data_IF_614737486072
#
_entry.id   IF_614737486072
#
_cell.length_a   1.000
_cell.length_b   1.000
_cell.length_c   1.000
_cell.angle_alpha   90.00
_cell.angle_beta   90.00
_cell.angle_gamma   90.00
#
_symmetry.space_group_name_H-M   'P 1'
#
loop_
_entity.id
_entity.type
_entity.pdbx_description
1 polymer ?
#
# COMPACT_ATOMS: atom_id res chain seq x y z
N UNK A 1 10.23 2.27 -1.20
CA UNK A 1 11.37 2.71 -1.28
C UNK A 1 11.98 3.59 -3.34
N UNK A 2 10.90 2.77 -4.51
CA UNK A 2 11.40 3.37 -5.56
C UNK A 2 11.27 4.75 -5.91
N UNK A 3 9.89 5.35 -5.13
CA UNK A 3 9.58 6.44 -5.74
C UNK A 3 10.48 7.48 -4.38
N UNK A 4 11.29 7.27 -3.80
CA UNK A 4 11.92 8.25 -2.90
C UNK A 4 13.64 8.24 -4.05
N UNK A 5 13.79 6.65 -4.25
CA UNK A 5 14.92 6.69 -4.74
C UNK A 5 15.10 7.41 -6.32
N UNK A 6 13.31 7.26 -6.86
CA UNK A 6 13.57 8.48 -8.34
C UNK A 6 13.77 9.78 -8.12
N UNK A 7 13.12 10.14 -6.89
CA UNK A 7 12.40 12.03 -7.01
C UNK A 7 13.73 12.95 -6.31
N UNK A 8 14.55 12.11 -5.41
CA UNK A 8 15.38 12.54 -4.49
C UNK A 8 15.16 13.21 -2.99
N UNK A 9 15.87 13.30 -2.47
CA UNK A 9 15.36 13.57 -0.79
C UNK A 9 14.99 15.29 -0.33
N UNK A 10 15.11 16.15 -1.46
CA UNK A 10 15.33 17.21 -1.47
C UNK A 10 14.40 18.14 -2.02
N UNK A 11 13.38 17.30 -2.68
CA UNK A 11 12.44 18.15 -3.81
C UNK A 11 11.22 17.83 -3.20
N UNK A 12 10.82 17.99 -2.12
CA UNK A 12 10.07 18.27 -1.11
C UNK A 12 8.29 18.48 -2.05
N UNK A 13 8.30 19.12 -3.49
CA UNK A 13 7.06 18.98 -3.80
C UNK A 13 6.96 17.92 -4.91
N UNK A 14 7.86 17.32 -5.54
CA UNK A 14 7.77 16.19 -6.42
C UNK A 14 7.65 15.04 -5.34
N UNK A 15 8.37 14.93 -4.11
CA UNK A 15 7.66 13.90 -3.19
C UNK A 15 6.26 13.93 -2.91
N UNK A 16 5.65 15.32 -2.88
CA UNK A 16 4.07 15.20 -2.72
C UNK A 16 3.33 14.45 -3.74
N UNK A 17 3.97 15.18 -5.21
CA UNK A 17 3.17 14.76 -6.65
C UNK A 17 3.41 12.67 -6.30
N UNK A 18 4.76 12.55 -6.19
CA UNK A 18 5.04 11.27 -6.27
C UNK A 18 3.98 10.32 -5.13
N UNK A 19 3.66 10.80 -4.07
CA UNK A 19 3.20 10.48 -3.03
C UNK A 19 1.38 10.54 -3.54
N UNK A 20 1.00 11.32 -4.04
CA UNK A 20 -0.40 11.54 -4.36
C UNK A 20 -0.36 10.21 -5.89
N UNK A 21 0.15 10.26 -6.68
CA UNK A 21 0.60 9.18 -7.88
C UNK A 21 0.62 8.26 -7.38
N UNK A 22 0.84 7.47 -6.35
CA UNK A 22 1.18 6.28 -5.58
C UNK A 22 0.02 5.68 -4.74
N UNK A 23 -0.89 6.71 -4.22
CA UNK A 23 -1.56 6.50 -3.22
C UNK A 23 -3.23 6.20 -4.83
N UNK A 24 -3.01 7.11 -5.50
CA UNK A 24 -4.00 6.90 -6.88
C UNK A 24 -3.32 5.33 -7.37
N UNK A 25 -2.59 5.45 -7.52
CA UNK A 25 -1.72 4.06 -8.33
C UNK A 25 -3.08 2.73 -7.21
N UNK A 26 -2.39 2.47 -5.95
CA UNK A 26 -3.43 1.89 -4.93
C UNK A 26 -4.57 1.78 -5.12
N UNK A 27 -5.64 2.70 -5.14
CA UNK A 27 -6.72 2.26 -5.20
C UNK A 27 -7.37 2.51 -6.12
N UNK A 28 -6.75 2.36 -7.87
CA UNK A 28 -6.70 2.01 -8.47
C UNK A 28 -6.84 0.56 -9.09
N UNK A 29 -5.47 -0.04 -8.75
CA UNK A 29 -5.58 -1.35 -8.95
C UNK A 29 -6.41 -2.04 -8.07
N UNK A 30 -6.66 -1.18 -6.42
CA UNK A 30 -7.92 -2.10 -5.13
C UNK A 30 -9.62 -2.57 -5.57
N UNK A 31 -9.48 -0.83 -6.32
CA UNK A 31 -10.97 -0.39 -6.67
C UNK A 31 -11.50 -1.43 -7.71
N UNK A 32 -10.42 -1.29 -8.71
CA UNK A 32 -10.67 -1.70 -10.67
C UNK A 32 -10.63 -3.00 -10.41
N UNK A 33 -9.56 -3.60 -9.67
CA UNK A 33 -9.58 -5.40 -9.69
C UNK A 33 -11.10 -5.44 -9.17
N UNK A 34 -11.51 -4.96 -7.84
CA UNK A 34 -12.81 -5.31 -7.76
C UNK A 34 -14.03 -5.14 -8.14
N UNK A 35 -13.87 -4.17 -9.22
CA UNK A 35 -15.29 -4.11 -10.44
C UNK A 35 -15.03 -5.09 -10.80
N UNK A 36 -14.04 -5.25 -11.78
CA UNK A 36 -13.76 -6.44 -12.42
C UNK A 36 -13.50 -8.21 -11.53
N UNK A 37 -13.41 -8.05 -10.21
CA UNK A 37 -13.98 -9.52 -9.82
C UNK A 37 -15.50 -9.79 -9.56
N UNK A 38 -16.10 -8.36 -9.38
CA UNK A 38 -17.09 -8.97 -9.28
C UNK A 38 -18.17 -9.15 -10.14
N UNK A 39 -18.06 -8.51 -11.37
CA UNK A 39 -18.62 -8.29 -12.61
C UNK A 39 -18.52 -9.45 -13.25
N UNK A 40 -16.94 -10.28 -13.22
CA UNK A 40 -16.93 -11.09 -13.74
C UNK A 40 -17.40 -12.90 -12.78
N UNK A 41 -17.60 -12.76 -11.51
CA UNK A 41 -18.24 -13.60 -10.68
C UNK A 41 -19.74 -13.21 -10.74
N UNK A 42 -20.45 -12.19 -11.10
CA UNK A 42 -21.68 -12.58 -11.48
C UNK A 42 -22.15 -12.79 -13.08
N UNK A 43 -21.08 -12.42 -14.05
CA UNK A 43 -21.69 -13.12 -15.57
C UNK A 43 -21.16 -14.75 -15.24
N UNK A 44 -20.30 -15.27 -15.03
CA UNK A 44 -19.99 -16.70 -14.77
C UNK A 44 -21.46 -16.99 -13.65
N UNK A 45 -21.14 -16.53 -12.98
CA UNK A 45 -22.87 -17.55 -12.18
C UNK A 45 -24.03 -17.23 -13.11
N UNK A 46 -24.29 -15.97 -13.41
CA UNK A 46 -25.44 -15.73 -14.36
C UNK A 46 -25.37 -17.41 -15.56
N UNK A 47 -24.13 -17.53 -16.31
CA UNK A 47 -23.73 -18.61 -17.48
C UNK A 47 -23.85 -19.63 -16.74
N UNK A 48 -24.32 -20.03 -15.34
CA UNK A 48 -24.21 -21.27 -14.96
C UNK A 48 -23.83 -21.92 -14.51
N UNK A 49 -22.37 -21.31 -13.89
CA UNK A 49 -20.63 -21.88 -13.84
C UNK A 49 -20.94 -22.18 -12.62
N UNK A 50 -20.94 -23.55 -11.54
CA UNK A 50 -21.42 -23.99 -10.60
C UNK A 50 -19.74 -23.50 -9.75
N UNK A 51 -18.91 -23.18 -10.12
CA UNK A 51 -17.42 -22.91 -9.80
C UNK A 51 -16.88 -21.60 -9.88
N UNK A 52 -18.21 -20.61 -10.28
CA UNK A 52 -17.93 -19.06 -10.62
C UNK A 52 -16.66 -18.48 -10.21
N UNK A 53 -16.55 -18.59 -8.84
CA UNK A 53 -15.64 -17.85 -7.75
C UNK A 53 -14.49 -18.37 -8.09
N UNK A 54 -13.70 -19.91 -8.47
CA UNK A 54 -12.76 -20.26 -8.76
C UNK A 54 -12.31 -19.85 -10.55
N UNK A 55 -13.22 -19.35 -11.27
CA UNK A 55 -13.15 -19.14 -12.75
C UNK A 55 -12.70 -17.49 -12.70
N UNK A 56 -13.43 -17.05 -11.83
CA UNK A 56 -13.39 -15.42 -11.54
C UNK A 56 -11.49 -14.83 -11.02
N UNK A 57 -11.32 -16.46 -10.19
CA UNK A 57 -9.58 -15.75 -9.38
C UNK A 57 -8.84 -16.17 -10.51
N UNK A 58 -8.82 -17.52 -11.44
CA UNK A 58 -8.18 -17.87 -12.39
C UNK A 58 -8.22 -16.17 -13.38
N UNK A 59 -9.50 -15.71 -13.82
CA UNK A 59 -9.04 -14.45 -14.93
C UNK A 59 -8.03 -13.56 -13.94
N UNK A 60 -8.55 -13.33 -12.79
CA UNK A 60 -7.71 -12.42 -12.11
C UNK A 60 -6.18 -12.63 -11.85
N UNK A 61 -6.07 -13.75 -12.23
CA UNK A 61 -4.68 -14.58 -11.69
C UNK A 61 -4.02 -14.08 -13.28
N UNK A 62 -4.45 -14.59 -14.26
CA UNK A 62 -3.54 -13.65 -15.76
C UNK A 62 -3.48 -12.50 -15.66
N UNK A 63 -4.90 -11.53 -15.35
CA UNK A 63 -4.21 -9.99 -15.26
C UNK A 63 -3.29 -9.68 -14.60
N UNK A 64 -3.14 -10.62 -13.47
CA UNK A 64 -2.30 -10.30 -12.14
C UNK A 64 -0.32 -10.61 -13.18
N UNK A 65 -0.22 -12.08 -14.05
CA UNK A 65 0.99 -12.65 -14.36
C UNK A 65 1.12 -11.03 -15.16
N UNK A 66 -0.18 -11.06 -16.33
CA UNK A 66 0.19 -9.78 -17.40
C UNK A 66 0.83 -8.44 -16.76
N UNK A 67 0.43 -7.98 -15.69
CA UNK A 67 0.88 -6.78 -15.19
C UNK A 67 2.62 -7.51 -14.42
N UNK A 68 2.64 -8.11 -14.67
CA UNK A 68 3.65 -8.43 -14.14
C UNK A 68 4.71 -8.64 -14.89
N UNK A 69 4.38 -9.21 -16.00
CA UNK A 69 5.43 -9.11 -17.14
C UNK A 69 5.66 -7.37 -17.79
N UNK A 70 4.50 -6.96 -17.54
CA UNK A 70 4.43 -5.36 -17.65
C UNK A 70 5.79 -4.32 -16.88
N UNK A 71 5.79 -5.14 -15.62
CA UNK A 71 6.49 -4.36 -14.50
C UNK A 71 8.04 -4.86 -15.11
N UNK A 72 8.60 -5.52 -15.99
CA UNK A 72 9.85 -6.37 -16.70
C UNK A 72 10.42 -5.32 -17.24
N UNK A 73 9.59 -4.40 -18.42
CA UNK A 73 9.98 -3.38 -19.15
C UNK A 73 10.24 -2.24 -18.06
N UNK A 74 9.92 -2.29 -16.97
CA UNK A 74 10.54 -0.58 -16.56
C UNK A 74 12.06 -0.59 -16.04
N UNK A 75 12.65 0.18 -16.28
CA UNK A 75 14.05 0.14 -15.89
C UNK A 75 13.99 0.18 -14.39
N UNK A 76 14.95 -0.42 -13.71
CA UNK A 76 15.22 -0.52 -12.40
C UNK A 76 16.39 1.08 -12.39
N UNK A 77 15.67 2.04 -10.93
CA UNK A 77 16.72 3.00 -10.86
C UNK A 77 17.95 2.84 -10.20
N UNK A 78 19.29 3.11 -10.48
CA UNK A 78 20.34 2.78 -10.13
C UNK A 78 19.99 2.95 -8.15
N UNK A 79 20.32 1.74 -7.41
CA UNK A 79 20.64 1.75 -5.92
C UNK A 79 21.50 2.90 -5.71
N UNK A 80 20.91 3.45 -4.89
CA UNK A 80 21.21 4.62 -4.05
C UNK A 80 22.28 4.46 -2.72
N UNK A 81 22.99 4.71 -2.25
CA UNK A 81 23.92 4.78 -1.09
C UNK A 81 23.10 4.05 0.22
N UNK A 82 22.15 3.98 -0.08
CA UNK A 82 21.02 3.83 1.54
C UNK A 82 21.69 2.02 1.61
N UNK A 83 21.80 1.37 0.35
CA UNK A 83 22.13 -0.37 0.55
C UNK A 83 23.45 -0.33 1.09
N UNK A 84 24.07 0.63 0.82
CA UNK A 84 25.78 0.47 1.90
C UNK A 84 25.46 0.83 3.08
N UNK A 85 24.69 1.69 3.31
CA UNK A 85 24.52 2.50 4.72
C UNK A 85 23.89 1.11 5.31
N UNK A 86 23.00 0.21 5.02
CA UNK A 86 22.05 -0.40 5.34
C UNK A 86 22.97 -2.10 5.35
N UNK A 87 23.72 -2.12 4.43
CA UNK A 87 25.07 -3.20 4.62
C UNK A 87 25.98 -2.88 5.84
N UNK A 88 26.46 -1.50 5.68
CA UNK A 88 27.41 -1.77 6.89
C UNK A 88 26.93 -1.46 8.32
N UNK A 89 25.43 -1.01 8.61
CA UNK A 89 25.03 -1.74 9.53
C UNK A 89 24.77 -3.10 10.08
N UNK A 90 24.26 -3.74 9.02
CA UNK A 90 24.04 -5.07 9.03
C UNK A 90 25.67 -5.68 9.35
N UNK A 91 26.50 -5.17 8.43
CA UNK A 91 27.78 -6.05 8.98
C UNK A 91 28.82 -5.29 10.51
N UNK A 92 28.23 -4.40 10.28
CA UNK A 92 28.50 -4.07 12.17
C UNK A 92 27.58 -5.09 13.44
N UNK A 93 26.29 -5.18 12.97
CA UNK A 93 26.04 -5.97 14.25
C UNK A 93 26.36 -7.62 14.25
N UNK A 94 26.95 -7.75 12.78
CA UNK A 94 27.36 -8.89 12.70
C UNK A 94 28.62 -9.00 13.26
N UNK A 95 29.62 -8.44 12.80
CA UNK A 95 30.61 -8.39 14.03
C UNK A 95 30.77 -8.07 15.28
N UNK A 96 29.23 -7.37 15.64
CA UNK A 96 29.37 -7.30 17.44
C UNK A 96 28.86 -9.00 17.71
N UNK A 97 27.84 -9.49 17.32
CA UNK A 97 27.55 -11.07 17.24
C UNK A 97 28.18 -11.96 17.57
N UNK A 98 29.99 -12.33 16.74
CA UNK A 98 30.87 -13.08 16.39
C UNK A 98 30.48 -14.23 16.16
N UNK A 99 29.35 -14.75 15.30
CA UNK A 99 28.82 -15.99 14.60
C UNK A 99 28.43 -15.65 12.96
N UNK A 100 28.83 -16.19 12.74
CA UNK A 100 28.14 -16.28 10.98
C UNK A 100 27.12 -17.21 10.58
N UNK A 101 26.42 -17.71 11.79
CA UNK A 101 25.05 -18.63 11.90
C UNK A 101 24.37 -18.19 11.00
N UNK A 102 23.14 -18.31 10.45
CA UNK A 102 21.74 -18.30 9.27
C UNK A 102 20.90 -17.77 11.13
N UNK A 103 20.98 -17.65 12.15
CA UNK A 103 20.23 -17.33 13.10
C UNK A 103 20.73 -15.65 13.63
N UNK A 104 21.86 -15.61 13.25
CA UNK A 104 22.85 -14.36 13.78
C UNK A 104 22.34 -13.52 12.30
N UNK A 105 22.56 -13.65 11.14
CA UNK A 105 22.18 -13.08 9.92
C UNK A 105 19.97 -12.84 10.18
N UNK A 106 19.41 -13.33 10.89
CA UNK A 106 17.87 -13.05 10.78
C UNK A 106 17.55 -12.08 11.77
N UNK A 107 18.69 -12.64 13.36
CA UNK A 107 18.44 -11.21 14.07
C UNK A 107 19.07 -10.18 14.23
N UNK A 108 20.28 -9.99 12.71
CA UNK A 108 20.76 -8.85 12.89
C UNK A 108 19.61 -8.12 11.65
N UNK A 109 19.06 -8.84 10.66
CA UNK A 109 18.18 -8.36 9.53
C UNK A 109 16.80 -7.88 10.44
N UNK A 110 16.38 -8.59 11.41
CA UNK A 110 15.36 -7.95 12.36
C UNK A 110 15.96 -7.26 13.37
N UNK A 111 16.73 -6.43 13.86
CA UNK A 111 17.56 -5.68 14.34
C UNK A 111 17.37 -4.30 13.64
N UNK A 112 18.30 -4.17 12.44
CA UNK A 112 17.89 -3.13 11.59
C UNK A 112 16.36 -2.75 10.99
N UNK A 113 15.70 -3.81 10.88
CA UNK A 113 14.41 -3.60 9.73
C UNK A 113 13.68 -3.63 11.09
N UNK A 114 13.22 -3.92 12.07
CA UNK A 114 12.62 -3.50 12.73
C UNK A 114 12.70 -2.64 14.32
N UNK A 115 13.54 -3.31 14.70
CA UNK A 115 13.80 -2.55 16.49
C UNK A 115 14.63 -1.25 16.04
N UNK A 116 15.29 -1.31 14.91
CA UNK A 116 16.10 0.23 14.64
C UNK A 116 15.20 1.37 14.33
N UNK A 117 13.95 1.44 13.54
CA UNK A 117 13.71 2.24 13.31
C UNK A 117 12.78 2.11 14.27
N UNK A 118 11.90 1.29 14.97
CA UNK A 118 11.09 1.50 16.29
C UNK A 118 12.21 2.92 17.18
N UNK A 119 13.08 1.92 17.72
CA UNK A 119 13.61 2.78 18.59
C UNK A 119 14.11 4.24 18.01
N UNK A 120 14.28 4.00 17.36
CA UNK A 120 14.54 5.47 16.91
C UNK A 120 13.55 6.74 16.49
N UNK A 121 12.48 5.57 16.34
CA UNK A 121 10.96 6.47 16.62
C UNK A 121 10.69 7.00 18.22
N UNK A 122 10.96 5.96 18.79
CA UNK A 122 11.08 6.80 20.47
C UNK A 122 11.60 7.64 20.84
N UNK A 123 12.89 7.31 20.11
CA UNK A 123 13.92 8.36 20.54
C UNK A 123 13.71 9.39 19.88
N UNK A 124 13.16 10.05 19.32
CA UNK A 124 13.01 11.25 18.22
C UNK A 124 11.25 11.72 18.99
N UNK A 125 10.84 11.44 18.96
CA UNK A 125 9.30 11.83 19.60
C UNK A 125 9.30 11.93 21.29
N UNK A 126 10.50 10.72 21.69
CA UNK A 126 9.44 10.98 23.24
C UNK A 126 8.75 9.71 23.38
N UNK A 127 8.60 8.84 24.81
CA UNK A 127 7.82 8.16 25.32
C UNK A 127 6.29 8.46 25.34
N UNK A 128 5.65 9.51 25.69
CA UNK A 128 4.15 9.97 25.11
C UNK A 128 4.18 10.27 24.15
N UNK A 129 4.67 10.79 23.20
CA UNK A 129 4.26 11.22 22.00
C UNK A 129 4.08 10.41 21.22
N UNK A 130 5.41 9.66 21.10
CA UNK A 130 5.04 8.18 20.46
C UNK A 130 3.95 7.20 20.43
N UNK A 131 3.60 7.05 21.77
CA UNK A 131 3.06 6.23 22.09
C UNK A 131 0.91 6.71 21.96
N UNK A 132 1.26 8.33 21.92
CA UNK A 132 0.25 8.92 21.52
C UNK A 132 -0.26 8.77 20.27
N UNK A 133 0.80 8.94 18.89
CA UNK A 133 0.72 8.94 17.59
C UNK A 133 0.32 7.55 17.33
N UNK A 134 0.86 6.69 18.03
CA UNK A 134 1.14 4.91 18.05
C UNK A 134 -0.67 4.26 17.88
N UNK A 135 -0.87 4.93 18.97
CA UNK A 135 -2.61 4.69 19.55
C UNK A 135 -3.59 5.88 18.61
N UNK A 136 -3.22 6.93 18.65
CA UNK A 136 -4.37 7.49 16.93
C UNK A 136 -4.03 6.76 15.29
N UNK A 137 -3.01 6.26 14.96
CA UNK A 137 -3.11 5.26 14.17
C UNK A 137 -3.41 3.83 14.13
N UNK A 138 -3.76 3.73 15.53
CA UNK A 138 -3.97 2.27 15.42
C UNK A 138 -5.39 2.14 15.60
N UNK A 139 -6.30 2.99 16.31
CA UNK A 139 -7.41 3.74 16.26
C UNK A 139 -8.06 3.90 15.35
N UNK A 140 -7.10 4.37 13.81
CA UNK A 140 -7.82 5.01 12.97
C UNK A 140 -7.92 3.55 11.81
N UNK A 141 -6.77 2.93 11.91
CA UNK A 141 -6.22 1.85 11.42
C UNK A 141 -7.86 0.97 11.79
N UNK A 142 -7.95 0.57 12.43
CA UNK A 142 -8.90 -0.04 12.98
C UNK A 142 -10.45 0.48 12.68
N UNK A 143 -10.77 1.37 12.26
CA UNK A 143 -11.86 2.20 12.33
C UNK A 143 -11.97 2.01 10.78
N UNK A 144 -10.97 2.54 9.68
CA UNK A 144 -10.82 1.84 8.98
C UNK A 144 -11.47 0.51 8.04
N UNK A 145 -10.61 -0.30 8.72
CA UNK A 145 -10.53 -2.04 7.90
C UNK A 145 -11.95 -2.35 8.56
N UNK A 146 -12.35 -1.78 9.84
CA UNK A 146 -13.61 -2.44 10.01
C UNK A 146 -15.18 -1.88 9.31
N UNK A 147 -15.04 -0.24 8.85
CA UNK A 147 -16.16 0.30 8.04
C UNK A 147 -15.81 -0.09 6.43
N UNK A 148 -14.58 -0.85 5.85
CA UNK A 148 -14.22 -1.20 4.95
C UNK A 148 -14.32 -2.61 4.64
N UNK A 149 -15.25 -3.45 5.81
CA UNK A 149 -15.26 -4.65 5.56
C UNK A 149 -17.23 -4.57 6.19
N UNK A 150 -17.70 -4.12 6.78
CA UNK A 150 -18.89 -3.91 7.21
C UNK A 150 -19.71 -3.59 6.04
N UNK A 151 -19.52 -2.34 5.38
CA UNK A 151 -20.23 -1.93 4.10
C UNK A 151 -20.96 -2.84 3.59
N UNK A 152 -19.21 -4.30 2.92
CA UNK A 152 -20.10 -4.70 2.09
C UNK A 152 -21.24 -5.85 2.55
N UNK A 153 -20.98 -6.06 3.50
CA UNK A 153 -22.24 -7.06 4.43
C UNK A 153 -23.19 -6.14 4.19
N UNK A 154 -23.29 -5.15 4.85
CA UNK A 154 -24.74 -4.40 4.92
C UNK A 154 -25.03 -3.83 3.12
N UNK A 155 -23.81 -3.50 2.51
CA UNK A 155 -24.75 -3.47 1.06
C UNK A 155 -25.91 -4.83 0.44
N UNK A 156 -25.47 -5.61 0.97
CA UNK A 156 -25.60 -7.35 0.68
C UNK A 156 -26.97 -7.51 1.14
N UNK A 157 -26.90 -6.94 2.69
CA UNK A 157 -28.23 -7.42 3.45
C UNK A 157 -29.16 -6.01 3.12
N UNK A 158 -29.67 -5.27 2.56
CA UNK A 158 -30.07 -4.55 1.82
C UNK A 158 -30.25 -4.09 0.52
N UNK A 159 -30.40 -5.79 -0.23
CA UNK A 159 -30.29 -5.72 -1.45
C UNK A 159 -29.54 -5.92 -2.78
N UNK A 160 -28.31 -5.24 -2.73
CA UNK A 160 -27.49 -4.66 -3.76
C UNK A 160 -27.08 -5.81 -4.27
N UNK A 161 -26.95 -5.78 -5.74
CA UNK A 161 -26.19 -6.89 -6.35
C UNK A 161 -24.65 -6.81 -6.41
N UNK A 162 -24.11 -7.61 -6.86
CA UNK A 162 -22.63 -7.80 -7.37
C UNK A 162 -22.13 -6.53 -8.14
N UNK A 163 -22.95 -6.41 -9.24
CA UNK A 163 -22.41 -5.52 -10.03
C UNK A 163 -23.25 -4.09 -9.43
N UNK A 164 -24.38 -3.74 -9.03
CA UNK A 164 -24.76 -2.66 -8.29
C UNK A 164 -23.49 -1.95 -7.16
N UNK A 165 -23.27 -3.36 -6.43
CA UNK A 165 -21.43 -3.23 -5.68
C UNK A 165 -20.24 -2.20 -6.70
N UNK A 166 -20.18 -3.05 -7.88
CA UNK A 166 -19.11 -2.82 -8.32
C UNK A 166 -19.23 -1.49 -8.93
N UNK A 167 -20.18 -1.36 -9.54
CA UNK A 167 -20.81 0.32 -10.31
C UNK A 167 -20.49 1.47 -9.19
N UNK A 168 -21.64 1.06 -8.00
CA UNK A 168 -21.75 2.34 -7.09
C UNK A 168 -20.34 2.67 -6.00
N UNK A 169 -20.44 1.35 -5.58
CA UNK A 169 -19.51 1.66 -4.19
C UNK A 169 -17.71 1.18 -4.65
N UNK A 170 -17.48 0.59 -5.94
CA UNK A 170 -15.90 0.66 -6.10
C UNK A 170 -15.84 1.39 -7.93
N UNK A 171 -16.61 1.62 -8.53
CA UNK A 171 -16.60 1.84 -10.08
C UNK A 171 -16.66 3.72 -9.51
N UNK A 172 -17.99 4.56 -9.20
CA UNK A 172 -17.94 5.73 -8.72
C UNK A 172 -16.92 6.87 -7.44
N UNK A 173 -16.65 5.28 -6.38
CA UNK A 173 -16.04 5.60 -5.48
C UNK A 173 -14.67 5.28 -6.18
N UNK A 174 -13.87 4.79 -7.18
CA UNK A 174 -12.55 4.89 -7.49
C UNK A 174 -12.53 6.31 -7.97
N UNK A 175 -13.60 7.06 -8.96
CA UNK A 175 -13.80 8.32 -10.17
C UNK A 175 -13.87 9.12 -9.10
N UNK A 176 -14.22 9.20 -7.27
CA UNK A 176 -13.88 10.37 -6.13
C UNK A 176 -12.69 9.95 -5.32
N UNK A 177 -12.27 9.16 -5.81
CA UNK A 177 -11.23 8.97 -4.74
C UNK A 177 -10.06 9.61 -5.77
N UNK A 178 -9.94 9.40 -6.91
CA UNK A 178 -8.68 9.67 -7.99
C UNK A 178 -8.53 11.30 -7.88
N UNK A 179 -10.27 11.81 -8.55
CA UNK A 179 -10.27 13.17 -8.73
C UNK A 179 -9.87 13.90 -7.05
N UNK A 180 -10.31 13.56 -5.66
CA UNK A 180 -10.52 14.15 -4.50
C UNK A 180 -8.51 14.69 -4.10
N UNK A 181 -8.12 12.95 -4.43
CA UNK A 181 -6.20 12.48 -4.32
C UNK A 181 -5.65 13.29 -5.26
N UNK A 182 -6.01 13.83 -6.38
CA UNK A 182 -5.05 15.21 -6.99
C UNK A 182 -5.32 16.03 -6.68
N UNK A 183 -6.65 16.47 -6.62
CA UNK A 183 -6.59 17.79 -5.57
C UNK A 183 -5.83 18.20 -4.73
N UNK A 184 -6.14 16.84 -3.98
CA UNK A 184 -5.61 17.23 -2.49
C UNK A 184 -4.04 17.12 -2.39
N UNK A 185 -3.40 16.23 -3.64
CA UNK A 185 -1.98 16.82 -3.20
C UNK A 185 -1.72 17.77 -4.11
N UNK A 186 -2.42 18.85 -5.34
CA UNK A 186 -2.33 19.78 -6.02
C UNK A 186 -2.45 20.89 -4.72
N UNK A 187 -3.30 21.26 -3.94
CA UNK A 187 -3.32 22.36 -2.81
C UNK A 187 -1.88 21.91 -1.64
N UNK A 188 -1.91 20.01 -1.34
CA UNK A 188 -0.48 20.28 -0.37
C UNK A 188 0.55 21.23 -1.00
N UNK A 189 0.72 20.21 -2.79
CA UNK A 189 2.21 21.09 -3.54
C UNK A 189 2.46 23.00 -3.27
N UNK A 190 0.93 23.22 -3.41
CA UNK A 190 0.58 24.49 -3.44
C UNK A 190 1.12 25.38 -2.17
N UNK A 191 0.17 24.90 -0.82
CA UNK A 191 -0.13 25.85 -0.07
C UNK A 191 1.13 24.65 1.41
N UNK A 192 1.68 23.37 1.20
CA UNK A 192 2.46 22.93 2.12
C UNK A 192 1.67 22.02 2.89
N UNK A 193 2.08 20.77 3.33
CA UNK A 193 2.00 19.39 3.96
C UNK A 193 0.82 20.24 5.44
N UNK A 194 1.24 21.40 5.88
CA UNK A 194 0.59 21.41 7.38
C UNK A 194 -0.53 22.45 6.97
N UNK A 195 -0.68 23.00 5.83
CA UNK A 195 -1.98 24.12 5.65
C UNK A 195 -3.35 23.33 4.60
N UNK A 196 -2.65 22.07 4.20
CA UNK A 196 -3.68 21.36 3.63
C UNK A 196 -3.96 20.12 3.75
#
# INVERSE_FOLDING_TARGET
ALRIEQIGENEGKSMQAGAAIAVVGWWTGYKLGGVVALNAAEYFQNAGVENYWQVTFLVLGVIIILCNIGLLFINEPQPIDRTESQRQTDSMIEKKLGSSNVITKIIAWLTGTVISPVMSFFKKNGFNIAIAILGFVFLFKIGEAFLGRMSVIFYKEIGFTKSDIALYSKGLGWVTTVIFTLIGGLFAIRSGVIKA
#
